data_IF_568680648019
#
_entry.id   IF_568680648019
#
_cell.length_a   1.000
_cell.length_b   1.000
_cell.length_c   1.000
_cell.angle_alpha   90.00
_cell.angle_beta   90.00
_cell.angle_gamma   90.00
#
_symmetry.space_group_name_H-M   'P 1'
#
loop_
_entity.id
_entity.type
_entity.pdbx_description
1 polymer ?
#
# COMPACT_ATOMS: atom_id res chain seq x y z
N UNK A 1 -32.75 -7.40 21.33
CA UNK A 1 -31.43 -6.43 21.56
C UNK A 1 -30.18 -6.60 20.51
N UNK A 2 -30.61 -5.92 19.75
CA UNK A 2 -29.37 -5.14 18.84
C UNK A 2 -28.45 -4.36 18.51
N UNK A 3 -27.09 -5.35 18.74
CA UNK A 3 -25.59 -3.73 19.10
C UNK A 3 -25.45 -4.27 18.03
N UNK A 4 -25.87 -2.59 17.10
CA UNK A 4 -25.28 -2.43 15.71
C UNK A 4 -23.93 -1.72 16.15
N UNK A 5 -22.73 -2.75 16.11
CA UNK A 5 -21.41 -1.95 16.29
C UNK A 5 -21.08 -0.57 15.33
N UNK A 6 -21.37 0.50 15.37
CA UNK A 6 -20.97 1.89 14.70
C UNK A 6 -19.53 1.92 15.03
N UNK A 7 -18.84 1.62 14.11
CA UNK A 7 -17.35 2.66 14.42
C UNK A 7 -17.29 3.59 13.25
N UNK A 8 -18.01 4.24 13.45
CA UNK A 8 -18.34 5.48 12.30
C UNK A 8 -16.50 6.61 12.59
N UNK A 9 -15.69 6.09 12.74
CA UNK A 9 -14.46 7.36 12.39
C UNK A 9 -14.86 8.41 11.15
N UNK A 10 -14.86 9.52 11.86
CA UNK A 10 -15.03 10.85 11.25
C UNK A 10 -14.20 11.32 10.31
N UNK A 11 -13.45 10.38 9.15
CA UNK A 11 -12.55 11.05 8.43
C UNK A 11 -13.26 10.93 7.11
N UNK A 12 -13.34 11.99 6.29
CA UNK A 12 -13.93 11.94 5.40
C UNK A 12 -12.78 11.61 4.01
N UNK A 13 -12.72 10.47 3.91
CA UNK A 13 -11.51 10.23 3.06
C UNK A 13 -11.77 10.56 1.84
N UNK A 14 -11.05 11.99 1.29
CA UNK A 14 -11.48 12.57 0.00
C UNK A 14 -10.40 11.47 -1.19
N UNK A 15 -11.06 10.72 -1.99
CA UNK A 15 -10.07 10.08 -3.07
C UNK A 15 -10.16 10.80 -4.41
N UNK A 16 -9.50 11.20 -5.39
CA UNK A 16 -9.24 11.49 -6.44
C UNK A 16 -9.33 9.81 -7.18
N UNK A 17 -10.08 10.20 -8.61
CA UNK A 17 -9.78 9.08 -9.14
C UNK A 17 -8.84 9.78 -10.82
N UNK A 18 -8.23 9.07 -11.55
CA UNK A 18 -7.57 9.86 -12.64
C UNK A 18 -7.68 8.54 -13.66
N UNK A 19 -7.78 9.32 -15.02
CA UNK A 19 -7.26 8.12 -16.20
C UNK A 19 -6.60 8.80 -16.85
N UNK A 20 -5.73 7.65 -17.38
CA UNK A 20 -4.42 7.73 -18.12
C UNK A 20 -4.53 6.92 -19.66
N UNK A 21 -4.72 8.30 -20.27
CA UNK A 21 -4.46 7.57 -21.88
C UNK A 21 -3.38 7.44 -22.27
N UNK A 22 -3.22 6.79 -23.13
CA UNK A 22 -2.57 6.15 -24.43
C UNK A 22 -2.04 5.33 -24.41
N UNK A 23 -0.87 4.44 -24.73
CA UNK A 23 -0.14 3.10 -24.54
C UNK A 23 0.54 2.89 -23.89
N UNK A 24 0.27 2.25 -22.73
CA UNK A 24 0.79 1.89 -21.12
C UNK A 24 1.64 0.60 -21.42
N UNK A 25 3.08 0.70 -20.92
CA UNK A 25 4.10 -0.49 -21.00
C UNK A 25 3.89 -1.18 -19.93
N UNK A 26 3.86 -2.55 -19.96
CA UNK A 26 3.87 -3.96 -19.33
C UNK A 26 4.80 -4.57 -19.71
N UNK A 27 5.55 -4.91 -18.44
CA UNK A 27 6.62 -5.67 -18.75
C UNK A 27 6.46 -7.18 -17.50
N UNK A 28 7.25 -7.87 -16.98
CA UNK A 28 7.60 -8.62 -16.65
C UNK A 28 6.62 -9.00 -15.14
N UNK A 29 7.45 -7.70 -14.41
CA UNK A 29 7.11 -7.41 -13.12
C UNK A 29 6.02 -5.93 -13.02
N UNK A 30 5.99 -5.41 -14.09
CA UNK A 30 5.00 -4.46 -13.57
C UNK A 30 3.90 -4.61 -14.46
N UNK A 31 2.40 -4.49 -13.94
CA UNK A 31 0.90 -5.00 -14.41
C UNK A 31 0.84 -2.66 -15.13
N UNK A 32 -0.55 -3.00 -15.73
CA UNK A 32 -1.37 -1.92 -16.23
C UNK A 32 -1.62 -0.68 -15.08
N UNK A 33 -1.63 -1.58 -13.94
CA UNK A 33 -2.03 -0.64 -12.69
C UNK A 33 -1.21 0.18 -12.32
N UNK A 34 -0.28 -0.51 -11.79
CA UNK A 34 1.39 0.11 -11.71
C UNK A 34 1.70 1.05 -12.73
N UNK A 35 1.79 0.60 -13.89
CA UNK A 35 2.06 1.47 -15.24
C UNK A 35 1.48 2.29 -14.93
N UNK A 36 0.16 2.89 -14.98
CA UNK A 36 -0.65 3.73 -14.93
C UNK A 36 -0.24 4.80 -14.07
N UNK A 37 0.28 3.96 -12.20
CA UNK A 37 0.49 5.21 -11.31
C UNK A 37 1.48 6.00 -11.66
N UNK A 38 2.59 5.23 -12.30
CA UNK A 38 3.92 5.65 -12.70
C UNK A 38 3.58 6.55 -13.29
N UNK A 39 2.93 6.45 -14.46
CA UNK A 39 2.50 7.81 -15.99
C UNK A 39 1.97 9.00 -15.09
N UNK A 40 1.11 8.91 -13.99
CA UNK A 40 0.16 9.86 -13.40
C UNK A 40 1.31 10.60 -12.25
N UNK A 41 2.71 10.42 -12.61
CA UNK A 41 3.77 11.12 -11.50
C UNK A 41 3.68 12.54 -11.93
N UNK A 42 4.06 12.23 -13.48
CA UNK A 42 4.46 13.60 -13.82
C UNK A 42 3.08 14.73 -13.47
N UNK A 43 1.78 14.18 -13.65
CA UNK A 43 0.89 15.34 -12.93
C UNK A 43 0.48 15.59 -11.83
N UNK A 44 0.57 14.43 -10.78
CA UNK A 44 0.36 14.54 -9.42
C UNK A 44 1.99 15.11 -8.51
N UNK A 45 2.88 14.79 -9.26
CA UNK A 45 4.14 14.68 -8.47
C UNK A 45 4.10 14.17 -7.14
N UNK A 46 3.64 12.99 -6.75
CA UNK A 46 3.59 12.88 -5.66
C UNK A 46 4.72 12.71 -4.42
N UNK A 47 4.18 12.63 -3.54
CA UNK A 47 5.78 12.49 -2.54
C UNK A 47 6.19 11.01 -2.30
N UNK A 48 4.88 10.03 -2.50
CA UNK A 48 5.47 8.83 -2.67
C UNK A 48 4.53 8.02 -3.17
N UNK A 49 4.77 6.52 -3.58
CA UNK A 49 4.09 5.63 -4.36
C UNK A 49 4.16 4.39 -3.42
N UNK A 50 2.59 4.01 -3.06
CA UNK A 50 2.98 2.57 -2.13
C UNK A 50 2.29 1.89 -3.13
N UNK A 51 3.09 0.97 -3.16
CA UNK A 51 2.96 -0.76 -3.47
C UNK A 51 2.70 -1.59 -2.39
N UNK A 52 2.18 -2.95 -2.88
CA UNK A 52 2.01 -3.94 -2.56
C UNK A 52 3.03 -5.57 -2.91
N UNK A 53 3.17 -4.94 -4.12
CA UNK A 53 3.94 -6.00 -4.68
C UNK A 53 5.26 -5.61 -5.01
N UNK A 54 5.87 -6.62 -3.68
CA UNK A 54 7.51 -6.47 -3.40
C UNK A 54 8.43 -6.97 -4.85
N UNK A 55 7.74 -7.59 -5.80
CA UNK A 55 8.33 -8.43 -7.07
C UNK A 55 8.75 -7.09 -8.18
N UNK A 56 8.03 -6.36 -8.11
CA UNK A 56 7.71 -5.10 -9.40
C UNK A 56 8.24 -3.76 -8.27
N UNK A 57 8.62 -3.81 -7.23
CA UNK A 57 9.45 -2.41 -6.34
C UNK A 57 10.63 -2.28 -6.88
N UNK A 58 11.43 -3.45 -7.07
CA UNK A 58 13.00 -2.40 -8.04
C UNK A 58 13.04 -2.36 -9.56
N UNK A 59 12.05 -2.35 -10.20
CA UNK A 59 11.80 -1.80 -11.63
C UNK A 59 10.91 -0.57 -11.36
N UNK A 60 9.50 -0.15 -10.71
CA UNK A 60 9.10 0.76 -10.16
C UNK A 60 10.25 2.13 -9.86
N UNK A 61 10.77 1.55 -8.58
CA UNK A 61 11.91 2.22 -8.34
C UNK A 61 13.20 3.06 -9.79
N UNK A 62 13.03 2.50 -10.55
CA UNK A 62 14.01 3.00 -11.56
C UNK A 62 12.92 3.65 -13.13
N UNK A 63 11.53 3.79 -12.62
CA UNK A 63 11.18 4.17 -13.30
C UNK A 63 10.24 5.62 -13.10
N UNK A 64 10.10 5.63 -12.21
CA UNK A 64 9.63 6.95 -11.13
C UNK A 64 10.86 7.92 -10.03
N UNK A 65 10.71 9.07 -10.22
CA UNK A 65 11.10 9.57 -8.95
C UNK A 65 10.93 9.88 -7.61
N UNK A 66 9.68 9.36 -7.68
CA UNK A 66 8.79 9.49 -6.47
C UNK A 66 9.28 8.50 -5.28
N UNK A 67 8.91 9.03 -4.20
CA UNK A 67 9.63 7.75 -3.33
C UNK A 67 8.72 6.45 -3.15
N UNK A 68 9.24 4.93 -3.60
CA UNK A 68 7.93 3.71 -3.66
C UNK A 68 8.28 3.50 -2.53
N UNK A 69 7.04 3.04 -1.79
CA UNK A 69 7.40 2.24 0.08
C UNK A 69 5.93 0.87 -0.18
N UNK A 70 5.99 -0.14 0.57
CA UNK A 70 5.44 -0.95 0.56
C UNK A 70 4.40 -0.34 1.34
N UNK A 71 2.92 -0.90 1.00
CA UNK A 71 1.74 -0.48 1.60
C UNK A 71 1.44 -0.72 3.05
N UNK A 72 1.79 -1.78 3.49
CA UNK A 72 1.90 -2.64 5.02
C UNK A 72 2.82 -1.01 5.46
N UNK A 73 3.43 -0.20 5.46
CA UNK A 73 4.37 1.15 6.08
C UNK A 73 3.19 1.69 6.96
N UNK A 74 1.72 1.70 5.73
CA UNK A 74 0.49 2.23 6.50
C UNK A 74 0.24 1.93 8.43
N UNK A 75 0.18 0.74 8.01
CA UNK A 75 -0.18 -0.21 9.78
C UNK A 75 1.02 0.48 11.02
N UNK A 76 1.88 0.72 10.51
CA UNK A 76 3.01 1.10 11.55
C UNK A 76 2.43 2.75 11.64
N UNK A 77 2.73 3.49 10.56
CA UNK A 77 1.79 4.79 10.44
C UNK A 77 0.48 5.41 11.58
N UNK A 78 -0.12 4.47 11.43
CA UNK A 78 -1.86 4.59 12.18
C UNK A 78 -0.99 4.58 13.74
N UNK A 79 -0.14 3.18 13.87
CA UNK A 79 0.53 3.23 15.38
C UNK A 79 1.26 3.80 16.09
N UNK A 80 2.33 4.82 14.88
CA UNK A 80 2.82 5.62 15.57
C UNK A 80 1.47 7.22 15.80
N UNK A 81 1.12 7.03 15.45
CA UNK A 81 -0.02 7.86 15.35
C UNK A 81 -1.11 7.68 16.81
N UNK A 82 -1.08 6.60 17.41
CA UNK A 82 -2.18 6.02 18.08
C UNK A 82 -3.76 5.49 17.23
N UNK A 83 -3.63 6.01 16.05
CA UNK A 83 -5.01 5.65 15.77
C UNK A 83 -5.27 4.15 15.64
N UNK A 84 -4.26 3.16 16.15
CA UNK A 84 -4.20 1.71 15.88
C UNK A 84 -3.21 1.10 16.65
N UNK A 85 -4.04 0.07 17.82
CA UNK A 85 -2.87 -0.35 18.13
C UNK A 85 -1.93 -0.91 18.14
N UNK A 86 -0.70 -1.67 18.62
CA UNK A 86 0.09 -2.07 17.76
C UNK A 86 -0.60 -3.79 17.60
N UNK A 87 -0.82 -4.37 18.88
CA UNK A 87 -1.66 -5.72 18.84
C UNK A 87 -2.55 -5.83 17.64
N UNK A 88 -3.25 -5.09 17.08
CA UNK A 88 -4.71 -4.52 16.34
C UNK A 88 -3.66 -4.51 14.80
N UNK A 89 -2.32 -4.09 14.40
CA UNK A 89 -1.62 -3.53 13.50
C UNK A 89 -0.54 -5.07 13.08
N UNK A 90 -0.42 -5.73 13.59
CA UNK A 90 -0.01 -7.36 13.61
C UNK A 90 -1.39 -8.33 13.84
N UNK A 91 -1.99 -8.14 14.15
CA UNK A 91 -3.48 -8.90 13.36
C UNK A 91 -3.95 -8.71 11.99
N UNK A 92 -4.17 -7.33 11.61
CA UNK A 92 -3.84 -6.80 10.39
C UNK A 92 -3.73 -7.60 9.65
N UNK A 93 -2.00 -7.34 9.55
CA UNK A 93 -1.17 -8.09 8.92
C UNK A 93 -1.17 -8.77 8.75
N UNK A 94 -1.23 -10.02 9.62
CA UNK A 94 -1.51 -11.31 9.18
C UNK A 94 -2.72 -11.86 8.33
N UNK A 95 -3.83 -11.06 8.72
CA UNK A 95 -5.00 -11.11 7.90
C UNK A 95 -4.55 -10.95 6.42
N UNK A 96 -4.16 -9.60 6.27
CA UNK A 96 -3.70 -9.53 5.11
C UNK A 96 -2.75 -10.54 4.16
N UNK A 97 -1.86 -11.03 4.98
CA UNK A 97 -1.14 -12.04 4.46
C UNK A 97 -1.41 -13.43 4.07
N UNK A 98 -2.47 -13.47 4.65
CA UNK A 98 -3.53 -14.97 4.94
C UNK A 98 -4.52 -14.79 3.48
N UNK A 99 -4.89 -13.40 3.33
CA UNK A 99 -6.04 -13.30 2.17
C UNK A 99 -5.11 -12.94 1.19
N UNK A 100 -3.55 -12.34 0.69
CA UNK A 100 -2.83 -12.19 -0.39
C UNK A 100 -2.18 -13.16 -0.71
N UNK A 101 -2.15 -14.48 0.45
CA UNK A 101 -1.09 -15.36 -0.06
C UNK A 101 0.29 -14.90 0.42
N UNK A 102 0.59 -14.04 1.33
CA UNK A 102 2.22 -13.68 1.49
C UNK A 102 2.98 -14.90 3.06
N UNK A 103 2.13 -15.15 3.39
CA UNK A 103 2.70 -16.20 4.55
C UNK A 103 3.81 -16.90 3.72
N UNK A 104 4.73 -16.48 4.61
CA UNK A 104 6.02 -16.95 4.32
C UNK A 104 7.34 -16.52 3.06
N UNK A 105 6.18 -15.74 2.44
CA UNK A 105 6.71 -14.97 1.44
C UNK A 105 7.68 -13.65 1.68
N UNK A 106 8.48 -12.93 0.95
CA UNK A 106 9.29 -11.89 1.33
C UNK A 106 8.96 -10.85 2.03
N UNK A 107 7.96 -10.57 1.28
CA UNK A 107 7.30 -9.32 1.96
C UNK A 107 6.38 -9.34 3.02
N UNK A 108 6.30 -10.59 3.51
CA UNK A 108 5.46 -10.76 4.69
C UNK A 108 6.61 -11.27 5.82
N UNK A 109 7.49 -11.48 5.49
CA UNK A 109 8.70 -10.47 6.25
C UNK A 109 9.22 -9.34 6.65
N UNK A 110 9.46 -8.61 5.29
CA UNK A 110 9.63 -7.27 5.24
C UNK A 110 8.66 -6.10 6.10
N UNK A 111 7.42 -6.34 5.74
CA UNK A 111 6.27 -5.94 6.47
C UNK A 111 6.19 -6.06 8.33
N UNK A 112 6.55 -7.10 8.26
CA UNK A 112 6.59 -7.53 9.71
C UNK A 112 8.20 -6.68 10.38
N UNK A 113 9.15 -6.92 9.81
CA UNK A 113 10.23 -6.08 10.54
C UNK A 113 9.43 -4.42 10.32
N UNK A 114 9.06 -3.95 9.69
CA UNK A 114 8.89 -2.18 9.88
C UNK A 114 7.57 -2.43 10.89
N UNK A 115 7.07 -3.26 11.51
CA UNK A 115 6.20 -3.05 12.14
C UNK A 115 6.99 -3.24 13.70
N UNK A 116 7.85 -3.52 14.05
CA UNK A 116 8.93 -3.84 14.95
C UNK A 116 9.85 -2.61 15.35
N UNK A 117 10.08 -1.61 13.88
CA UNK A 117 10.52 -0.45 13.72
C UNK A 117 9.95 0.50 14.33
#
# INVERSE_FOLDING_TARGET
MDRQLRMCSKQQAQFSVHTVDGEQFESSTIDQGEASCIRLEEQLEPAFLLTDDLRALPEIQTLTTAKVALSPIVLRALVKRGVLEPKNAQNRLEQIAKTRDWLGAPIYRRARQLLDE
#
